data_IF_639243450748
#
_entry.id   IF_639243450748
#
_cell.length_a   1.000
_cell.length_b   1.000
_cell.length_c   1.000
_cell.angle_alpha   90.00
_cell.angle_beta   90.00
_cell.angle_gamma   90.00
#
_symmetry.space_group_name_H-M   'P 1'
#
loop_
_entity.id
_entity.type
_entity.pdbx_description
1 polymer ?
#
# COMPACT_ATOMS: atom_id res chain seq x y z
N UNK A 1 -9.85 0.42 -25.36
CA UNK A 1 -10.11 0.53 -24.58
C UNK A 1 -9.96 -1.09 -23.60
N UNK A 2 -10.46 -2.05 -24.00
CA UNK A 2 -10.47 -3.20 -23.45
C UNK A 2 -9.15 -3.93 -23.29
N UNK A 3 -8.43 -3.80 -24.47
CA UNK A 3 -6.91 -4.14 -24.75
C UNK A 3 -5.63 -3.07 -23.85
N UNK A 4 -6.30 -2.20 -23.46
CA UNK A 4 -5.18 -1.38 -22.34
C UNK A 4 -5.48 -1.67 -21.30
N UNK A 5 -6.63 -2.11 -20.77
CA UNK A 5 -7.20 -2.52 -19.62
C UNK A 5 -6.41 -3.57 -19.60
N UNK A 6 -6.53 -4.49 -20.45
CA UNK A 6 -5.95 -6.02 -20.34
C UNK A 6 -4.40 -6.06 -20.27
N UNK A 7 -3.55 -5.80 -20.80
CA UNK A 7 -2.47 -5.30 -21.24
C UNK A 7 -1.74 -4.41 -19.35
N UNK A 8 -2.33 -3.57 -19.46
CA UNK A 8 -1.59 -2.03 -18.28
C UNK A 8 -1.99 -3.32 -16.90
N UNK A 9 -3.35 -3.66 -16.24
CA UNK A 9 -3.87 -3.92 -15.32
C UNK A 9 -3.68 -5.42 -15.22
N UNK A 10 -4.11 -6.14 -16.02
CA UNK A 10 -4.10 -7.79 -16.08
C UNK A 10 -2.57 -8.41 -15.81
N UNK A 11 -2.20 -8.01 -17.55
CA UNK A 11 -1.04 -8.53 -17.58
C UNK A 11 0.21 -8.02 -16.60
N UNK A 12 -0.08 -6.81 -15.95
CA UNK A 12 0.43 -6.16 -14.72
C UNK A 12 0.46 -6.53 -13.87
N UNK A 13 0.06 -6.64 -13.40
CA UNK A 13 -0.32 -7.41 -12.39
C UNK A 13 0.08 -8.87 -12.36
N UNK A 14 0.34 -9.72 -13.01
CA UNK A 14 0.88 -10.96 -13.79
C UNK A 14 2.80 -10.65 -12.94
N UNK A 15 3.13 -9.35 -13.55
CA UNK A 15 3.91 -9.21 -13.90
C UNK A 15 4.40 -8.80 -12.51
N UNK A 16 3.45 -7.91 -11.28
CA UNK A 16 3.41 -8.15 -10.10
C UNK A 16 4.38 -9.05 -9.15
N UNK A 17 3.93 -10.13 -9.59
CA UNK A 17 4.60 -11.13 -8.91
C UNK A 17 6.43 -11.88 -9.28
N UNK A 18 6.39 -11.57 -10.26
CA UNK A 18 8.14 -11.33 -10.30
C UNK A 18 8.58 -10.41 -9.81
N UNK A 19 8.28 -9.21 -9.41
CA UNK A 19 8.76 -8.09 -8.44
C UNK A 19 8.97 -8.12 -7.44
N UNK A 20 7.66 -9.07 -6.82
CA UNK A 20 7.34 -9.18 -5.12
C UNK A 20 8.87 -9.69 -4.69
N UNK A 21 8.96 -10.49 -5.20
CA UNK A 21 10.79 -11.22 -4.18
C UNK A 21 11.46 -10.66 -3.83
N UNK A 22 12.15 -9.47 -5.29
CA UNK A 22 13.10 -8.43 -5.23
C UNK A 22 12.89 -7.92 -3.78
N UNK A 23 11.49 -6.91 -4.12
CA UNK A 23 10.90 -6.03 -2.97
C UNK A 23 10.93 -7.00 -1.26
N UNK A 24 10.45 -7.94 -1.93
CA UNK A 24 10.79 -9.06 -0.25
C UNK A 24 11.95 -8.96 -0.11
N UNK A 25 12.87 -8.94 -0.41
CA UNK A 25 14.20 -9.17 -0.23
C UNK A 25 14.94 -7.74 0.44
N UNK A 26 14.44 -6.73 -0.24
CA UNK A 26 14.41 -5.32 0.10
C UNK A 26 14.16 -5.11 1.60
N UNK A 27 12.94 -5.40 2.21
CA UNK A 27 12.45 -5.57 3.60
C UNK A 27 13.06 -6.63 4.41
N UNK A 28 13.13 -7.49 4.00
CA UNK A 28 14.11 -8.62 4.78
C UNK A 28 15.61 -7.85 4.82
N UNK A 29 16.51 -7.39 3.92
CA UNK A 29 17.61 -7.01 4.08
C UNK A 29 17.81 -5.59 5.09
N UNK A 30 16.66 -5.11 5.04
CA UNK A 30 16.60 -3.77 6.21
C UNK A 30 16.21 -4.11 7.42
N UNK A 31 15.51 -5.30 7.34
CA UNK A 31 15.04 -6.02 8.66
C UNK A 31 16.16 -6.03 9.38
N UNK A 32 17.20 -7.27 8.85
CA UNK A 32 18.20 -7.57 8.90
C UNK A 32 19.40 -6.33 9.48
N UNK A 33 19.52 -4.87 9.48
CA UNK A 33 20.18 -4.25 9.64
C UNK A 33 20.01 -3.44 11.18
N UNK A 34 18.47 -3.74 11.28
CA UNK A 34 17.67 -3.24 12.63
C UNK A 34 18.12 -4.10 13.66
N UNK A 35 17.90 -3.17 15.00
CA UNK A 35 18.15 -4.63 16.05
C UNK A 35 16.97 -5.23 15.91
N UNK A 36 16.97 -6.41 16.79
CA UNK A 36 16.62 -7.63 16.86
C UNK A 36 14.94 -6.98 17.48
N UNK A 37 13.42 -7.83 17.24
CA UNK A 37 12.14 -7.56 17.47
C UNK A 37 12.51 -7.65 19.03
N UNK A 38 11.29 -6.56 19.67
CA UNK A 38 11.75 -6.34 21.14
C UNK A 38 10.99 -7.61 21.83
N UNK A 39 10.86 -7.87 23.27
CA UNK A 39 9.30 -8.75 23.75
C UNK A 39 8.00 -7.88 23.47
N UNK A 40 7.80 -7.17 23.99
CA UNK A 40 5.93 -6.86 23.66
C UNK A 40 6.41 -5.56 22.47
N UNK A 41 6.95 -4.55 22.65
CA UNK A 41 7.26 -3.24 21.74
C UNK A 41 8.56 -3.59 21.13
N UNK A 42 8.85 -3.25 19.47
CA UNK A 42 9.75 -2.85 18.52
C UNK A 42 10.24 -1.25 19.09
N UNK A 43 11.62 -1.18 19.35
CA UNK A 43 12.50 -0.08 19.03
C UNK A 43 11.62 0.97 17.65
N UNK A 44 11.13 2.23 18.47
CA UNK A 44 10.13 3.33 17.72
C UNK A 44 11.17 3.40 15.89
N UNK A 45 13.05 2.98 16.48
CA UNK A 45 13.57 3.14 15.01
C UNK A 45 13.44 1.91 14.11
N UNK A 46 12.99 0.48 14.64
CA UNK A 46 12.51 -0.24 14.11
C UNK A 46 11.33 -0.52 13.13
N UNK A 47 10.47 0.15 14.35
CA UNK A 47 8.54 -0.43 13.80
C UNK A 47 8.99 1.31 12.84
N UNK A 48 8.76 2.43 13.04
CA UNK A 48 8.96 3.36 12.10
C UNK A 48 9.58 2.70 10.66
N UNK A 49 10.69 2.50 10.63
CA UNK A 49 11.84 2.49 9.78
C UNK A 49 11.30 0.95 8.70
N UNK A 50 10.78 0.04 9.21
CA UNK A 50 9.68 -1.29 8.98
C UNK A 50 8.37 -0.48 8.23
N UNK A 51 7.54 0.05 8.67
CA UNK A 51 6.54 1.11 8.10
C UNK A 51 6.52 1.55 6.92
N UNK A 52 7.87 2.48 6.56
CA UNK A 52 7.95 3.67 5.74
C UNK A 52 8.44 2.51 4.34
N UNK A 53 9.13 1.44 4.94
CA UNK A 53 9.83 0.31 3.58
C UNK A 53 8.69 -0.52 3.54
N UNK A 54 7.90 -0.22 4.18
CA UNK A 54 6.44 -1.71 3.64
C UNK A 54 5.72 -0.40 2.98
N UNK A 55 5.51 0.99 3.10
CA UNK A 55 4.59 1.89 2.47
C UNK A 55 5.46 2.19 1.05
N UNK A 56 6.69 2.53 0.89
CA UNK A 56 7.35 2.41 -0.25
C UNK A 56 7.67 0.88 -1.29
N UNK A 57 7.72 -0.09 -0.52
CA UNK A 57 7.35 -0.91 -1.60
C UNK A 57 6.01 -1.16 -1.92
N UNK A 58 4.80 -0.87 -0.92
CA UNK A 58 3.37 -1.08 -1.54
C UNK A 58 3.38 0.05 -3.08
N UNK A 59 4.12 0.61 -3.01
CA UNK A 59 3.97 1.96 -4.16
C UNK A 59 4.90 1.07 -5.25
N UNK A 60 6.08 0.55 -4.80
CA UNK A 60 6.67 0.12 -5.75
C UNK A 60 6.35 -1.16 -6.87
N UNK A 61 5.20 -1.94 -6.25
CA UNK A 61 4.47 -2.92 -6.31
C UNK A 61 3.81 -2.21 -7.55
N UNK A 62 3.07 -1.33 -7.85
CA UNK A 62 2.51 0.02 -9.01
C UNK A 62 3.62 -0.21 -9.69
N UNK A 63 4.69 0.17 -9.76
CA UNK A 63 5.58 0.66 -11.04
C UNK A 63 5.60 -0.26 -12.08
N UNK A 64 5.79 -1.77 -12.43
CA UNK A 64 5.63 -2.32 -13.86
C UNK A 64 3.98 -2.25 -14.24
N UNK A 65 2.97 -2.18 -13.34
CA UNK A 65 1.40 -1.63 -14.21
C UNK A 65 1.35 -0.18 -14.82
N UNK A 66 2.26 0.90 -13.72
CA UNK A 66 2.85 2.28 -14.64
C UNK A 66 3.22 2.51 -15.54
N UNK A 67 4.42 1.19 -15.59
CA UNK A 67 5.28 1.14 -16.78
C UNK A 67 4.46 0.65 -18.30
N UNK A 68 4.09 -0.02 -17.95
CA UNK A 68 3.25 -1.15 -19.45
C UNK A 68 2.01 0.67 -19.55
N UNK A 69 1.42 0.70 -19.05
CA UNK A 69 0.19 1.71 -19.21
C UNK A 69 0.79 2.97 -19.61
N UNK A 70 1.65 3.98 -19.37
CA UNK A 70 2.21 4.99 -19.72
C UNK A 70 3.01 4.35 -21.18
N UNK A 71 3.73 3.27 -21.46
CA UNK A 71 4.13 2.42 -22.88
C UNK A 71 2.65 2.96 -23.52
N UNK A 72 1.61 2.24 -23.54
CA UNK A 72 0.29 2.11 -24.35
C UNK A 72 -0.10 3.34 -24.28
N UNK A 73 0.28 4.39 -23.37
CA UNK A 73 -0.39 5.90 -23.86
C UNK A 73 0.11 6.45 -24.55
N UNK A 74 1.89 6.32 -24.53
CA UNK A 74 2.49 6.87 -25.27
C UNK A 74 2.73 6.39 -26.83
N UNK A 75 2.52 5.11 -27.08
CA UNK A 75 1.71 4.78 -28.32
C UNK A 75 0.61 5.15 -29.29
N UNK A 76 -0.24 5.75 -28.10
CA UNK A 76 -1.44 6.32 -28.40
C UNK A 76 -1.41 7.76 -28.78
N UNK A 77 -0.25 8.40 -28.23
CA UNK A 77 -0.04 9.87 -28.14
C UNK A 77 0.93 9.91 -29.52
N UNK A 78 1.98 8.94 -29.54
CA UNK A 78 2.77 8.92 -30.81
C UNK A 78 1.96 8.41 -32.25
N UNK A 79 0.61 7.98 -31.72
CA UNK A 79 -0.04 7.18 -32.96
C UNK A 79 -0.70 8.61 -33.81
N UNK A 80 -1.10 9.71 -33.14
CA UNK A 80 -1.42 10.79 -33.14
C UNK A 80 -3.15 10.31 -32.98
N UNK A 81 -3.31 9.32 -32.36
CA UNK A 81 -5.13 8.93 -32.03
C UNK A 81 -4.97 9.92 -30.91
N UNK A 82 -4.73 10.16 -30.33
CA UNK A 82 -4.50 11.10 -28.89
C UNK A 82 -5.40 12.22 -28.90
N UNK A 83 -5.07 13.27 -30.66
CA UNK A 83 -5.09 14.61 -30.80
C UNK A 83 -6.81 14.28 -31.83
N UNK A 84 -6.93 12.84 -31.87
CA UNK A 84 -8.33 12.64 -32.32
C UNK A 84 -9.51 12.22 -31.88
N UNK A 85 -9.46 12.01 -30.38
CA UNK A 85 -10.09 11.35 -29.23
C UNK A 85 -10.22 13.10 -28.88
N UNK A 86 -8.98 13.97 -28.71
CA UNK A 86 -9.46 14.86 -28.17
C UNK A 86 -10.36 15.77 -29.00
N UNK A 87 -10.40 15.79 -30.18
CA UNK A 87 -11.12 16.82 -30.90
C UNK A 87 -12.57 16.40 -31.05
N UNK A 88 -13.15 15.20 -30.80
CA UNK A 88 -14.32 14.19 -31.14
C UNK A 88 -15.03 14.47 -29.43
N UNK A 89 -14.05 14.68 -28.51
CA UNK A 89 -14.51 14.39 -27.45
C UNK A 89 -14.76 16.31 -27.46
N UNK A 90 -14.16 17.34 -27.80
CA UNK A 90 -14.28 18.26 -28.03
C UNK A 90 -15.57 19.20 -27.02
N UNK A 91 -16.65 18.70 -28.37
CA UNK A 91 -18.04 18.93 -27.92
C UNK A 91 -18.42 19.24 -26.46
N UNK A 92 -18.29 17.71 -25.86
CA UNK A 92 -18.70 16.83 -24.69
C UNK A 92 -18.06 18.22 -23.65
N UNK A 93 -16.66 18.64 -23.65
CA UNK A 93 -15.83 19.03 -22.89
C UNK A 93 -15.88 20.71 -22.76
N UNK A 94 -16.33 21.24 -23.85
CA UNK A 94 -16.69 22.53 -24.29
C UNK A 94 -18.75 22.92 -23.29
N UNK A 95 -19.47 22.03 -23.32
CA UNK A 95 -20.48 22.09 -22.85
C UNK A 95 -20.59 21.99 -21.29
N UNK A 96 -19.80 21.77 -20.98
CA UNK A 96 -18.72 21.62 -18.99
C UNK A 96 -18.03 22.88 -19.32
N UNK A 97 -17.40 23.64 -19.97
CA UNK A 97 -16.40 24.83 -19.73
C UNK A 97 -15.25 24.17 -19.68
N UNK A 98 -14.86 23.33 -20.96
CA UNK A 98 -13.64 22.27 -20.54
C UNK A 98 -13.06 22.51 -21.99
N UNK A 99 -11.73 22.42 -22.33
CA UNK A 99 -11.12 22.34 -23.73
C UNK A 99 -10.91 20.78 -24.31
N UNK A 100 -10.76 20.55 -25.28
CA UNK A 100 -11.14 19.79 -25.97
C UNK A 100 -9.38 18.84 -25.28
N UNK A 101 -8.50 19.34 -25.22
CA UNK A 101 -6.99 19.03 -25.06
C UNK A 101 -7.20 18.98 -23.34
N UNK A 102 -8.10 19.03 -22.38
CA UNK A 102 -8.56 18.36 -21.58
C UNK A 102 -8.76 16.94 -21.33
N UNK A 103 -8.97 16.05 -22.63
CA UNK A 103 -9.06 14.94 -22.66
C UNK A 103 -8.11 14.12 -22.36
N UNK A 104 -6.58 14.42 -22.56
CA UNK A 104 -5.24 13.84 -22.55
C UNK A 104 -4.83 13.90 -20.57
N UNK A 105 -5.19 14.61 -19.82
CA UNK A 105 -5.34 14.83 -18.33
C UNK A 105 -5.89 13.65 -17.85
N UNK A 106 -7.63 13.75 -17.97
CA UNK A 106 -8.78 13.00 -17.88
C UNK A 106 -8.20 11.72 -18.21
N UNK A 107 -8.24 10.79 -19.33
CA UNK A 107 -7.72 9.80 -19.86
C UNK A 107 -6.65 9.40 -18.58
N UNK A 108 -5.14 10.31 -18.70
CA UNK A 108 -4.35 9.86 -17.79
C UNK A 108 -4.68 9.59 -16.31
N UNK A 109 -5.66 10.29 -15.66
CA UNK A 109 -6.06 10.78 -14.46
C UNK A 109 -6.66 8.94 -13.91
N UNK A 110 -7.84 8.39 -15.33
CA UNK A 110 -8.27 7.51 -14.69
C UNK A 110 -9.74 7.12 -15.14
N UNK A 111 -10.05 7.90 -16.40
CA UNK A 111 -11.59 7.73 -17.15
C UNK A 111 -11.59 6.12 -17.27
N UNK A 112 -10.52 5.71 -18.14
CA UNK A 112 -10.40 4.25 -18.49
C UNK A 112 -10.00 3.19 -18.07
N UNK A 113 -8.76 3.08 -17.33
CA UNK A 113 -7.73 2.49 -17.16
C UNK A 113 -7.20 2.37 -15.48
N UNK A 114 -7.79 2.85 -14.82
CA UNK A 114 -6.97 2.56 -13.55
C UNK A 114 -5.37 3.53 -13.75
N UNK A 115 -5.91 5.21 -13.81
CA UNK A 115 -5.07 5.94 -13.89
C UNK A 115 -4.08 6.28 -12.63
N UNK A 116 -3.18 7.59 -12.66
CA UNK A 116 -3.26 8.33 -11.81
C UNK A 116 -3.08 9.81 -11.40
N UNK A 117 -4.01 10.13 -10.25
CA UNK A 117 -4.05 11.98 -10.82
C UNK A 117 -2.98 12.69 -10.71
N UNK A 118 -1.80 11.98 -10.40
CA UNK A 118 -0.75 12.78 -10.51
C UNK A 118 0.10 13.59 -11.92
N UNK A 119 0.26 12.47 -12.92
CA UNK A 119 0.55 12.34 -14.41
C UNK A 119 -0.40 12.98 -15.18
N UNK A 120 -1.51 12.77 -14.24
CA UNK A 120 -2.77 13.51 -15.18
C UNK A 120 -2.70 14.67 -15.07
N UNK A 121 -2.85 15.35 -13.41
CA UNK A 121 -2.55 16.56 -13.44
C UNK A 121 -1.16 17.01 -13.43
N UNK A 122 0.00 16.80 -13.84
CA UNK A 122 1.14 17.00 -14.87
C UNK A 122 0.60 17.40 -15.97
N UNK A 123 -0.13 16.34 -16.79
CA UNK A 123 -0.55 16.29 -18.56
C UNK A 123 -1.00 18.08 -18.82
N UNK A 124 -1.74 18.47 -17.63
CA UNK A 124 -2.47 19.75 -17.83
C UNK A 124 -1.81 20.81 -18.12
N UNK A 125 -0.17 20.76 -18.54
CA UNK A 125 0.62 21.81 -18.34
C UNK A 125 0.63 21.93 -19.81
N UNK A 126 -0.25 21.22 -20.53
CA UNK A 126 -0.09 21.89 -22.36
C UNK A 126 -1.61 22.08 -22.68
N UNK A 127 -2.16 22.64 -21.74
CA UNK A 127 -3.78 23.55 -21.87
C UNK A 127 -3.35 24.69 -21.75
N UNK A 128 -3.33 25.91 -23.06
CA UNK A 128 -3.30 27.14 -23.15
C UNK A 128 -4.03 28.04 -22.63
N UNK A 129 -5.20 27.19 -22.46
CA UNK A 129 -6.79 28.15 -21.74
C UNK A 129 -6.20 28.11 -20.09
N UNK A 130 -5.73 29.23 -19.54
CA UNK A 130 -6.36 28.72 -17.87
C UNK A 130 -7.23 28.18 -17.35
N UNK A 131 -8.31 28.60 -17.54
CA UNK A 131 -9.79 28.30 -16.45
C UNK A 131 -9.96 26.81 -16.80
N UNK A 132 -9.84 26.39 -18.27
CA UNK A 132 -9.92 25.24 -18.40
C UNK A 132 -8.47 24.07 -17.51
N UNK A 133 -7.75 24.50 -17.94
CA UNK A 133 -6.17 24.07 -17.11
C UNK A 133 -6.63 23.82 -15.73
N UNK A 134 -7.16 25.40 -14.97
CA UNK A 134 -7.20 24.94 -13.74
C UNK A 134 -8.59 24.11 -13.49
N UNK A 135 -9.18 24.11 -14.06
CA UNK A 135 -10.91 23.32 -13.72
C UNK A 135 -10.66 21.85 -13.99
N UNK A 136 -9.61 21.60 -15.07
CA UNK A 136 -9.19 20.05 -15.13
C UNK A 136 -8.13 19.46 -14.01
N UNK A 137 -7.22 20.30 -13.34
CA UNK A 137 -6.50 20.66 -12.38
C UNK A 137 -7.17 19.60 -10.90
N UNK A 138 -8.12 20.22 -10.79
CA UNK A 138 -9.26 20.33 -9.79
C UNK A 138 -10.13 19.15 -9.65
N UNK A 139 -10.44 18.67 -10.97
CA UNK A 139 -11.51 17.58 -11.42
C UNK A 139 -10.85 16.26 -11.46
N UNK A 140 -9.57 16.26 -12.20
CA UNK A 140 -8.79 15.07 -12.47
C UNK A 140 -8.69 13.89 -10.97
N UNK A 141 -8.84 14.66 -9.93
CA UNK A 141 -8.59 13.66 -9.04
C UNK A 141 -9.87 12.93 -8.27
N UNK A 142 -10.80 13.50 -8.89
CA UNK A 142 -12.74 12.88 -9.18
C UNK A 142 -12.49 11.61 -9.33
N UNK A 143 -11.40 11.51 -10.50
CA UNK A 143 -10.92 10.09 -11.60
C UNK A 143 -11.06 8.80 -10.49
N UNK A 144 -11.41 7.65 -11.39
CA UNK A 144 -11.13 6.28 -10.30
C UNK A 144 -9.61 5.99 -10.49
N UNK A 145 -8.94 6.35 -9.75
CA UNK A 145 -7.38 5.85 -9.66
C UNK A 145 -7.30 4.26 -9.36
N UNK A 146 -6.42 3.69 -9.65
CA UNK A 146 -5.75 2.23 -9.24
C UNK A 146 -5.83 2.40 -7.50
N UNK A 147 -5.49 3.29 -7.14
CA UNK A 147 -5.31 3.17 -5.41
C UNK A 147 -7.22 3.26 -5.23
N UNK A 148 -7.80 3.39 -5.75
CA UNK A 148 -9.42 3.76 -5.00
C UNK A 148 -10.10 2.30 -5.30
N UNK A 149 -9.92 1.85 -6.15
CA UNK A 149 -10.65 0.15 -6.47
C UNK A 149 -10.50 -0.75 -5.11
N UNK A 150 -9.24 -0.80 -5.11
CA UNK A 150 -9.38 -1.65 -3.65
C UNK A 150 -10.56 -0.92 -2.55
N UNK A 151 -10.69 0.12 -2.23
CA UNK A 151 -11.42 0.55 -1.40
C UNK A 151 -13.10 0.21 -1.58
N UNK A 152 -13.07 0.56 -3.18
CA UNK A 152 -14.44 0.32 -3.78
C UNK A 152 -14.81 -1.17 -3.86
N UNK A 153 -13.89 -2.03 -3.84
CA UNK A 153 -14.23 -3.97 -3.67
C UNK A 153 -14.46 -4.07 -2.83
N UNK A 154 -13.80 -3.43 -1.44
CA UNK A 154 -13.96 -4.01 0.06
C UNK A 154 -15.70 -3.43 0.49
N UNK A 155 -16.11 -1.98 0.09
CA UNK A 155 -17.07 -1.89 0.58
C UNK A 155 -18.12 -1.89 -0.52
N UNK A 156 -17.98 -2.20 -1.86
CA UNK A 156 -18.97 -3.75 -2.25
C UNK A 156 -19.26 -4.88 -2.04
N UNK A 157 -17.94 -5.60 -1.24
CA UNK A 157 -17.69 -6.59 -1.37
C UNK A 157 -18.15 -6.93 0.50
N UNK A 158 -18.54 -6.21 0.93
CA UNK A 158 -19.40 -6.02 2.73
C UNK A 158 -20.82 -5.65 2.22
N UNK A 159 -20.88 -4.30 1.24
CA UNK A 159 -22.36 -4.13 1.43
C UNK A 159 -23.44 -4.47 0.32
N UNK A 160 -23.07 -4.78 -0.77
CA UNK A 160 -23.31 -5.15 -2.16
C UNK A 160 -22.66 -6.38 -2.76
N UNK A 161 -22.73 -7.38 -1.90
CA UNK A 161 -21.97 -8.86 -2.39
C UNK A 161 -22.88 -9.64 -3.52
N UNK A 162 -24.11 -9.32 -3.86
CA UNK A 162 -24.74 -9.63 -4.88
C UNK A 162 -24.75 -8.87 -6.14
N UNK A 163 -24.79 -7.94 -6.07
CA UNK A 163 -24.48 -6.71 -7.46
C UNK A 163 -23.46 -6.47 -7.52
N UNK A 164 -21.95 -6.90 -6.90
CA UNK A 164 -20.78 -6.32 -7.26
C UNK A 164 -20.37 -5.71 -8.54
N UNK A 165 -20.54 -6.24 -9.78
CA UNK A 165 -20.84 -5.67 -11.26
C UNK A 165 -21.36 -4.82 -11.49
N UNK A 166 -22.17 -4.26 -11.06
CA UNK A 166 -23.42 -3.05 -11.51
C UNK A 166 -22.63 -2.30 -10.43
N UNK A 167 -22.54 -2.37 -9.12
CA UNK A 167 -22.09 -1.35 -8.40
C UNK A 167 -20.99 -0.49 -8.83
N UNK A 168 -20.10 -1.69 -9.16
CA UNK A 168 -18.67 -1.41 -9.74
C UNK A 168 -18.84 -0.12 -10.62
N UNK A 169 -19.89 -0.18 -11.80
CA UNK A 169 -20.11 -0.01 -12.64
C UNK A 169 -21.12 1.71 -12.40
N UNK A 170 -22.04 1.21 -11.81
CA UNK A 170 -22.52 2.39 -10.82
C UNK A 170 -21.47 3.65 -10.65
N UNK A 171 -20.22 2.79 -9.54
CA UNK A 171 -19.30 4.25 -8.89
C UNK A 171 -18.25 4.36 -10.02
N UNK A 172 -18.00 3.77 -11.06
CA UNK A 172 -17.53 4.52 -12.41
C UNK A 172 -18.03 5.53 -13.06
N UNK A 173 -18.98 5.00 -13.64
CA UNK A 173 -20.33 5.77 -14.15
C UNK A 173 -20.45 7.50 -13.34
N UNK A 174 -20.72 7.14 -11.81
CA UNK A 174 -21.06 8.63 -11.09
C UNK A 174 -19.79 9.05 -11.17
N UNK A 175 -18.75 8.62 -10.80
CA UNK A 175 -17.99 9.56 -10.57
C UNK A 175 -17.30 10.26 -11.98
N UNK A 176 -17.45 10.05 -13.14
CA UNK A 176 -17.43 10.92 -14.38
C UNK A 176 -17.95 11.78 -14.36
N UNK A 177 -19.49 11.57 -14.38
CA UNK A 177 -20.85 12.29 -13.95
C UNK A 177 -20.23 13.84 -12.83
N UNK A 178 -20.12 13.22 -11.71
CA UNK A 178 -19.94 14.19 -10.85
C UNK A 178 -19.04 15.23 -11.23
N UNK A 179 -17.69 14.66 -11.44
CA UNK A 179 -16.38 15.32 -12.27
C UNK A 179 -16.75 16.36 -13.35
N UNK A 180 -17.57 15.97 -14.48
CA UNK A 180 -17.91 17.04 -15.56
C UNK A 180 -18.63 18.02 -14.41
N UNK A 181 -20.19 17.69 -14.26
CA UNK A 181 -21.03 18.43 -13.07
C UNK A 181 -19.98 19.32 -12.57
N UNK A 182 -19.14 19.01 -11.36
CA UNK A 182 -18.13 19.92 -10.52
C UNK A 182 -16.91 20.97 -11.56
N UNK A 183 -16.70 20.70 -12.60
CA UNK A 183 -16.30 21.30 -13.86
C UNK A 183 -16.96 22.48 -14.08
N UNK A 184 -17.95 21.86 -14.61
CA UNK A 184 -19.36 22.94 -14.87
C UNK A 184 -19.35 23.85 -13.88
N UNK A 185 -19.82 23.77 -12.88
CA UNK A 185 -20.03 24.28 -11.33
C UNK A 185 -18.95 25.39 -11.19
N UNK A 186 -17.52 25.08 -11.34
CA UNK A 186 -16.24 25.64 -11.22
C UNK A 186 -15.56 26.93 -12.27
N UNK A 187 -16.55 26.53 -13.48
CA UNK A 187 -15.73 27.22 -14.21
C UNK A 187 -16.97 28.08 -15.37
N UNK A 188 -18.34 27.85 -14.32
CA UNK A 188 -19.18 29.16 -14.36
C UNK A 188 -19.56 29.95 -13.20
N UNK A 189 -18.96 29.52 -12.33
CA UNK A 189 -18.77 29.84 -10.59
C UNK A 189 -17.66 30.94 -10.96
N UNK A 190 -16.25 30.38 -10.15
CA UNK A 190 -14.87 30.59 -9.49
C UNK A 190 -14.48 31.15 -10.95
N UNK A 191 -14.34 30.24 -12.22
CA UNK A 191 -13.44 30.79 -13.16
C UNK A 191 -14.01 31.19 -14.28
N UNK A 192 -14.78 32.21 -14.14
CA UNK A 192 -15.12 32.77 -14.81
C UNK A 192 -15.02 34.00 -15.48
N UNK A 193 -13.62 34.61 -14.51
CA UNK A 193 -12.86 35.55 -15.44
C UNK A 193 -11.53 35.49 -15.67
N UNK A 194 -11.12 34.08 -16.54
CA UNK A 194 -9.89 33.95 -16.30
C UNK A 194 -10.12 33.56 -18.11
N UNK A 195 -9.10 33.77 -18.83
CA UNK A 195 -8.41 34.60 -20.35
C UNK A 195 -9.32 32.92 -20.94
N UNK A 196 -9.86 32.82 -22.14
CA UNK A 196 -9.59 31.70 -22.67
C UNK A 196 -9.55 31.58 -23.82
N UNK A 197 -8.45 30.78 -24.56
CA UNK A 197 -7.97 30.70 -25.73
C UNK A 197 -8.47 30.15 -26.92
N UNK A 198 -8.73 30.07 -28.08
CA UNK A 198 -9.42 30.22 -29.07
C UNK A 198 -8.84 28.51 -29.71
N UNK A 199 -9.82 27.57 -29.48
CA UNK A 199 -9.25 26.13 -30.00
C UNK A 199 -8.95 25.81 -31.10
N UNK A 200 -7.19 26.04 -31.52
CA UNK A 200 -6.96 25.76 -33.02
C UNK A 200 -6.04 24.69 -32.93
N UNK A 201 -6.74 23.47 -33.02
CA UNK A 201 -5.75 22.42 -33.44
C UNK A 201 -5.43 21.90 -34.97
N UNK A 202 -4.29 22.26 -35.18
CA UNK A 202 -3.70 21.53 -36.65
C UNK A 202 -3.92 20.04 -36.20
N UNK A 203 -4.55 19.03 -36.92
CA UNK A 203 -4.95 17.92 -37.32
C UNK A 203 -3.38 17.11 -37.03
N UNK A 204 -3.10 16.30 -36.43
CA UNK A 204 -1.08 15.92 -36.92
C UNK A 204 -1.84 14.57 -37.71
N UNK A 205 -1.18 14.31 -38.71
CA UNK A 205 -0.63 12.91 -39.13
C UNK A 205 -0.70 12.12 -38.90
N UNK A 206 -1.84 10.37 -39.16
CA UNK A 206 -0.92 9.55 -38.40
C UNK A 206 0.28 9.10 -39.09
N UNK A 207 1.45 8.80 -37.62
CA UNK A 207 2.69 8.13 -37.96
C UNK A 207 2.61 7.06 -37.21
N UNK A 208 3.15 5.94 -37.64
CA UNK A 208 3.67 4.63 -36.89
C UNK A 208 4.54 5.11 -35.48
N UNK A 209 4.45 4.65 -34.16
CA UNK A 209 4.67 4.93 -33.14
C UNK A 209 5.86 4.49 -33.18
N UNK A 210 7.43 4.92 -33.02
CA UNK A 210 8.73 4.63 -32.90
C UNK A 210 8.80 3.54 -31.64
N UNK A 211 9.16 2.68 -31.71
CA UNK A 211 9.11 1.71 -30.54
C UNK A 211 10.76 2.39 -29.24
N UNK A 212 11.93 2.80 -29.79
CA UNK A 212 12.36 3.50 -28.82
C UNK A 212 11.93 4.81 -28.33
N UNK A 213 11.00 5.66 -28.65
CA UNK A 213 10.43 6.78 -28.17
C UNK A 213 9.61 6.14 -27.67
N UNK A 214 8.86 5.46 -27.49
CA UNK A 214 7.43 4.77 -26.91
C UNK A 214 8.66 4.51 -25.42
N UNK A 215 9.12 3.83 -25.45
CA UNK A 215 10.05 2.97 -24.02
C UNK A 215 10.85 4.37 -23.98
N UNK A 216 11.44 5.01 -24.28
CA UNK A 216 12.20 6.25 -23.66
C UNK A 216 11.26 6.89 -22.68
N UNK A 217 9.61 7.39 -23.66
CA UNK A 217 8.53 8.31 -22.86
C UNK A 217 8.71 7.36 -21.39
N UNK A 218 7.87 6.38 -21.59
CA UNK A 218 6.94 5.36 -20.37
C UNK A 218 8.17 5.24 -19.40
N UNK A 219 9.84 5.26 -19.91
CA UNK A 219 10.73 4.95 -18.17
C UNK A 219 10.91 6.22 -17.92
N UNK A 220 10.79 7.67 -18.57
CA UNK A 220 10.80 9.28 -18.13
C UNK A 220 9.51 9.56 -17.49
N UNK A 221 8.42 8.92 -17.56
CA UNK A 221 7.20 9.23 -17.14
C UNK A 221 6.91 8.16 -15.66
N UNK A 222 7.39 7.09 -15.98
CA UNK A 222 7.53 6.11 -14.59
C UNK A 222 8.85 6.76 -13.81
N UNK A 223 9.99 7.15 -13.73
CA UNK A 223 10.70 8.15 -13.34
C UNK A 223 9.97 9.04 -12.22
N UNK A 224 9.58 10.06 -13.95
CA UNK A 224 8.71 11.08 -12.85
C UNK A 224 7.70 10.75 -11.58
N UNK A 225 7.10 9.39 -11.81
CA UNK A 225 6.12 9.46 -11.54
C UNK A 225 7.11 8.47 -9.87
N UNK A 226 7.64 8.07 -9.83
CA UNK A 226 8.87 7.32 -8.83
C UNK A 226 8.96 8.42 -7.36
N UNK A 227 9.70 9.50 -8.54
CA UNK A 227 9.89 10.85 -7.37
C UNK A 227 9.01 11.84 -6.83
N UNK A 228 8.27 11.67 -7.34
CA UNK A 228 7.16 12.93 -7.33
C UNK A 228 6.13 11.54 -5.95
N UNK A 229 5.68 10.83 -6.73
CA UNK A 229 5.14 10.04 -5.60
C UNK A 229 6.00 9.47 -4.38
N UNK A 230 6.99 9.10 -4.69
CA UNK A 230 7.69 8.07 -3.51
C UNK A 230 8.13 9.39 -2.84
N UNK A 231 8.16 10.54 -2.53
CA UNK A 231 8.67 11.43 -1.69
C UNK A 231 7.15 11.78 -1.19
N UNK A 232 6.46 12.11 -1.83
CA UNK A 232 4.92 12.44 -0.98
C UNK A 232 4.54 11.07 0.11
N UNK A 233 4.57 9.70 -0.52
CA UNK A 233 4.13 8.92 0.26
C UNK A 233 4.78 8.82 1.39
N UNK A 234 6.20 8.84 1.03
CA UNK A 234 7.02 8.83 2.44
C UNK A 234 6.83 9.69 3.47
N UNK A 235 6.61 10.85 3.17
CA UNK A 235 6.03 11.82 4.10
C UNK A 235 4.81 11.97 5.25
N UNK A 236 3.81 11.18 3.70
CA UNK A 236 2.64 10.88 4.45
C UNK A 236 2.06 9.41 5.06
N UNK A 237 3.00 8.61 4.91
CA UNK A 237 3.67 7.50 5.77
C UNK A 237 4.16 7.76 7.26
N UNK A 238 5.25 8.89 7.20
CA UNK A 238 5.89 9.33 8.12
C UNK A 238 4.58 10.04 9.03
N UNK A 239 3.92 10.91 8.87
CA UNK A 239 2.89 11.61 9.75
C UNK A 239 1.40 10.72 10.12
N UNK A 240 1.32 9.79 9.08
CA UNK A 240 0.25 8.48 9.80
C UNK A 240 0.89 7.67 10.50
N UNK A 241 2.00 7.32 10.65
CA UNK A 241 2.63 6.78 11.67
C UNK A 241 2.77 6.90 13.30
N UNK A 242 3.58 8.26 13.20
CA UNK A 242 2.97 9.23 14.04
C UNK A 242 1.51 9.55 14.79
N UNK A 243 0.29 9.28 13.95
CA UNK A 243 -0.84 10.00 14.44
C UNK A 243 -1.29 8.36 15.06
N UNK A 244 -0.90 7.13 14.18
CA UNK A 244 -1.44 6.25 14.67
C UNK A 244 -0.42 5.72 15.83
N UNK A 245 0.73 5.79 16.28
CA UNK A 245 1.32 5.51 17.05
C UNK A 245 1.52 6.46 18.75
N UNK A 246 1.41 7.51 18.36
CA UNK A 246 1.50 8.78 19.77
C UNK A 246 -0.04 9.15 19.84
N UNK A 247 -0.83 9.19 21.09
CA UNK A 247 0.23 9.71 22.30
C UNK A 247 0.59 7.83 23.16
N UNK A 248 0.09 6.96 22.43
CA UNK A 248 0.00 5.92 22.72
C UNK A 248 -0.56 4.80 23.92
N UNK A 249 -0.12 3.76 24.29
CA UNK A 249 -0.75 3.28 25.64
C UNK A 249 -0.60 3.99 26.84
N UNK A 250 -1.41 4.21 28.13
CA UNK A 250 -1.31 4.72 29.36
C UNK A 250 0.14 3.88 29.85
N UNK A 251 0.67 4.24 30.41
CA UNK A 251 1.90 3.76 30.90
C UNK A 251 1.16 2.55 32.02
N UNK A 252 0.44 2.70 32.85
CA UNK A 252 0.29 1.87 33.99
C UNK A 252 -0.43 0.68 33.22
N UNK A 253 -0.93 0.70 31.80
CA UNK A 253 -1.92 -0.66 31.23
C UNK A 253 -0.65 -1.56 30.48
N UNK A 254 0.05 -0.23 30.21
CA UNK A 254 1.48 -0.86 29.62
C UNK A 254 2.62 -1.67 30.61
N UNK A 255 2.39 -1.28 31.66
CA UNK A 255 3.04 -2.35 32.30
C UNK A 255 2.14 -3.27 33.01
N UNK A 256 1.07 -3.48 33.03
CA UNK A 256 0.03 -4.62 33.21
C UNK A 256 0.34 -5.51 32.42
N UNK A 257 0.46 -5.64 30.82
CA UNK A 257 0.93 -6.38 29.89
C UNK A 257 2.39 -6.63 30.06
N UNK A 258 3.27 -6.07 30.65
CA UNK A 258 4.67 -6.26 30.54
C UNK A 258 4.61 -7.48 32.02
N UNK A 259 3.45 -7.28 33.21
CA UNK A 259 3.38 -8.08 34.39
C UNK A 259 3.03 -9.21 33.68
N UNK A 260 2.26 -9.91 33.24
CA UNK A 260 1.04 -10.50 32.27
C UNK A 260 2.82 -11.56 31.35
N UNK A 261 3.51 -11.40 30.55
CA UNK A 261 4.40 -11.41 29.80
C UNK A 261 5.55 -12.00 30.96
N UNK A 262 5.70 -11.70 31.90
CA UNK A 262 6.99 -11.89 32.17
C UNK A 262 5.92 -13.13 33.53
N UNK A 263 4.88 -13.33 33.82
CA UNK A 263 4.06 -14.58 34.59
C UNK A 263 4.31 -15.62 33.41
N UNK A 264 4.17 -15.48 32.09
CA UNK A 264 4.08 -16.34 31.30
C UNK A 264 5.98 -16.92 30.59
N UNK A 265 6.88 -15.52 31.11
CA UNK A 265 8.03 -16.27 31.17
C UNK A 265 8.20 -16.84 31.88
N UNK A 266 7.94 -16.84 33.43
CA UNK A 266 8.10 -17.34 34.67
C UNK A 266 7.69 -18.71 34.81
N UNK A 267 6.19 -19.16 34.34
CA UNK A 267 5.54 -20.59 33.87
C UNK A 267 6.16 -21.33 32.68
N UNK A 268 6.87 -20.28 31.62
CA UNK A 268 7.85 -21.17 30.83
C UNK A 268 9.30 -21.54 31.66
N UNK A 269 9.48 -20.68 32.62
CA UNK A 269 10.98 -21.24 33.34
C UNK A 269 10.80 -22.56 33.92
N UNK A 270 9.36 -22.36 35.07
CA UNK A 270 9.03 -23.50 35.77
C UNK A 270 9.11 -24.97 35.05
N UNK A 271 8.23 -24.89 34.19
CA UNK A 271 8.05 -25.69 33.44
C UNK A 271 9.49 -26.75 32.46
N UNK A 272 10.70 -25.65 32.37
CA UNK A 272 11.99 -26.07 31.92
C UNK A 272 12.95 -26.54 32.77
N UNK A 273 12.70 -26.06 34.57
CA UNK A 273 13.68 -26.26 35.21
C UNK A 273 14.58 -27.52 35.39
N UNK A 274 13.26 -28.46 34.99
CA UNK A 274 14.03 -30.17 35.01
C UNK A 274 14.84 -30.83 33.85
N UNK A 275 14.72 -29.68 33.13
CA UNK A 275 15.62 -30.52 31.27
C UNK A 275 17.17 -29.57 31.16
N UNK A 276 18.02 -30.10 30.38
CA UNK A 276 19.54 -29.79 30.28
C UNK A 276 19.45 -28.12 29.98
N UNK A 277 18.25 -27.84 29.09
CA UNK A 277 18.29 -26.81 28.63
C UNK A 277 17.90 -25.56 29.94
N UNK A 278 17.56 -25.67 31.04
CA UNK A 278 17.29 -24.97 31.72
C UNK A 278 18.99 -23.96 31.87
N UNK A 279 19.49 -24.14 32.07
CA UNK A 279 20.98 -22.97 32.31
C UNK A 279 20.82 -22.19 30.96
N UNK A 280 20.84 -22.95 29.45
CA UNK A 280 20.90 -22.18 28.00
C UNK A 280 19.09 -20.95 28.40
N UNK A 281 18.71 -21.01 28.71
CA UNK A 281 17.18 -20.15 28.75
C UNK A 281 16.90 -19.65 30.15
N UNK A 282 17.98 -19.43 30.93
CA UNK A 282 17.90 -18.98 32.55
C UNK A 282 17.77 -17.46 31.99
N UNK A 283 18.57 -16.56 31.48
CA UNK A 283 17.97 -14.85 30.66
C UNK A 283 17.39 -14.56 29.92
N UNK A 284 16.18 -13.38 30.57
CA UNK A 284 15.42 -13.15 29.39
C UNK A 284 15.60 -12.83 27.90
N UNK A 285 17.33 -12.33 28.08
CA UNK A 285 17.34 -11.93 26.43
C UNK A 285 17.87 -13.86 25.77
N UNK A 286 18.06 -14.67 26.26
CA UNK A 286 18.27 -15.80 26.01
C UNK A 286 16.74 -16.44 25.70
N UNK A 287 15.54 -16.12 26.01
CA UNK A 287 14.72 -16.44 26.01
C UNK A 287 14.10 -15.85 24.57
N UNK A 288 14.01 -14.41 24.86
CA UNK A 288 13.81 -13.79 23.88
C UNK A 288 14.57 -13.89 22.34
N UNK A 289 15.96 -14.06 22.41
CA UNK A 289 16.52 -14.96 21.33
C UNK A 289 16.24 -16.61 20.65
N UNK A 290 15.73 -17.21 21.50
CA UNK A 290 15.04 -18.42 20.79
C UNK A 290 13.92 -17.97 20.46
N UNK A 291 13.11 -17.24 20.80
CA UNK A 291 11.95 -16.59 20.07
C UNK A 291 11.40 -16.19 18.75
N UNK A 292 12.45 -15.24 18.44
CA UNK A 292 13.01 -14.52 17.63
C UNK A 292 13.27 -15.38 16.74
N UNK A 293 14.52 -15.74 17.56
CA UNK A 293 14.85 -17.30 15.99
C UNK A 293 14.12 -18.56 15.58
N UNK A 294 13.18 -18.80 16.79
CA UNK A 294 11.85 -19.44 16.38
C UNK A 294 10.73 -19.37 15.01
N UNK A 295 10.58 -18.34 15.50
CA UNK A 295 9.64 -17.46 14.66
C UNK A 295 10.37 -17.11 12.85
N UNK A 296 11.94 -16.55 13.26
CA UNK A 296 12.40 -16.39 11.65
C UNK A 296 12.49 -17.86 10.93
N UNK A 297 12.60 -18.86 12.00
CA UNK A 297 13.11 -20.03 11.13
C UNK A 297 11.73 -20.73 10.86
N UNK A 298 10.27 -20.67 11.17
CA UNK A 298 9.28 -20.75 10.90
C UNK A 298 8.84 -20.14 9.39
N UNK A 299 9.33 -18.47 9.51
CA UNK A 299 9.29 -18.14 8.55
C UNK A 299 9.95 -18.60 7.34
N UNK A 300 10.75 -18.22 7.24
CA UNK A 300 11.99 -19.32 6.63
C UNK A 300 11.21 -20.73 5.77
N UNK A 301 11.25 -21.36 6.80
CA UNK A 301 10.26 -22.44 6.41
C UNK A 301 9.19 -22.66 5.73
N UNK A 302 8.57 -21.87 5.63
CA UNK A 302 7.12 -21.31 5.33
C UNK A 302 7.43 -20.49 3.61
N UNK A 303 8.33 -20.00 2.99
CA UNK A 303 9.10 -19.40 2.38
C UNK A 303 9.83 -20.30 1.54
N UNK A 304 10.22 -21.44 1.88
CA UNK A 304 10.68 -22.60 1.28
C UNK A 304 9.53 -22.95 0.44
N UNK A 305 9.35 -23.03 -0.95
CA UNK A 305 8.46 -23.72 -1.17
C UNK A 305 8.60 -25.36 -2.07
N UNK A 306 10.12 -25.51 -2.00
CA UNK A 306 10.60 -26.94 -2.44
C UNK A 306 11.13 -27.64 -0.83
N UNK A 307 11.43 -29.22 -1.22
CA UNK A 307 11.43 -29.76 0.03
C UNK A 307 12.96 -29.61 -0.15
N UNK A 308 14.31 -29.58 -1.05
CA UNK A 308 15.78 -28.96 -0.71
C UNK A 308 16.00 -27.40 -0.68
N UNK A 309 14.88 -26.43 -0.86
CA UNK A 309 15.10 -25.77 -0.32
C UNK A 309 14.76 -25.33 1.80
N UNK A 310 13.75 -26.44 1.75
CA UNK A 310 13.48 -26.93 3.19
C UNK A 310 14.63 -27.11 3.81
N UNK A 311 15.34 -27.85 3.56
CA UNK A 311 16.73 -28.45 3.84
C UNK A 311 17.84 -27.56 3.78
N UNK A 312 18.39 -26.91 3.63
CA UNK A 312 18.97 -25.74 3.42
C UNK A 312 18.78 -24.81 4.34
N UNK A 313 17.30 -24.48 4.30
CA UNK A 313 17.23 -23.36 5.97
C UNK A 313 17.82 -24.18 7.11
N UNK A 314 17.42 -25.93 7.42
CA UNK A 314 17.77 -26.53 8.40
C UNK A 314 19.54 -26.64 8.79
N UNK A 315 20.28 -26.66 7.54
CA UNK A 315 21.79 -26.69 7.04
C UNK A 315 21.98 -25.21 7.93
N UNK A 316 21.21 -24.32 7.13
CA UNK A 316 21.97 -22.63 8.11
C UNK A 316 21.76 -22.44 9.06
N UNK A 317 19.94 -23.05 9.91
CA UNK A 317 19.84 -22.60 11.26
C UNK A 317 20.78 -23.46 11.97
N UNK A 318 21.05 -24.91 11.54
CA UNK A 318 22.07 -25.62 12.57
C UNK A 318 23.72 -25.29 12.79
N UNK A 319 24.10 -24.61 11.54
CA UNK A 319 25.20 -24.23 11.27
C UNK A 319 25.34 -22.64 12.24
N UNK A 320 24.10 -22.19 12.12
CA UNK A 320 24.44 -20.56 12.85
C UNK A 320 24.05 -20.77 14.45
N UNK A 321 23.23 -21.52 14.82
CA UNK A 321 23.17 -21.38 16.30
C UNK A 321 22.85 -23.24 17.10
N UNK A 322 24.22 -23.86 16.90
CA UNK A 322 23.74 -25.43 16.91
C UNK A 322 23.67 -25.93 18.25
N UNK A 323 23.72 -24.97 19.59
CA UNK A 323 23.05 -24.82 20.86
C UNK A 323 21.92 -24.71 21.08
N UNK A 324 20.96 -23.89 20.07
CA UNK A 324 19.51 -23.51 20.14
C UNK A 324 18.76 -24.82 19.25
N UNK A 325 19.35 -25.16 18.40
CA UNK A 325 18.41 -25.75 16.80
C UNK A 325 17.90 -27.44 17.48
N UNK A 326 18.45 -28.16 18.32
CA UNK A 326 17.78 -28.94 18.85
C UNK A 326 16.26 -28.93 19.70
N UNK A 327 15.95 -26.96 19.76
CA UNK A 327 14.87 -27.08 20.35
C UNK A 327 13.87 -26.39 19.02
N UNK A 328 14.41 -26.09 17.77
CA UNK A 328 14.30 -25.85 16.65
C UNK A 328 13.14 -26.85 16.05
N UNK A 329 13.95 -28.02 15.95
CA UNK A 329 13.73 -29.44 15.32
C UNK A 329 14.03 -30.24 16.66
N UNK A 330 12.86 -30.68 17.20
CA UNK A 330 13.34 -31.65 18.42
C UNK A 330 13.32 -32.83 18.15
N UNK A 331 14.30 -33.56 18.36
CA UNK A 331 14.10 -35.16 17.98
C UNK A 331 13.99 -35.72 19.24
N UNK A 332 15.03 -35.47 20.60
CA UNK A 332 14.51 -36.14 21.97
C UNK A 332 13.50 -35.81 22.53
N UNK A 333 12.70 -36.65 23.52
CA UNK A 333 11.66 -36.09 24.66
C UNK A 333 12.02 -34.47 25.25
N UNK A 334 13.10 -34.57 25.95
CA UNK A 334 12.94 -33.34 26.41
C UNK A 334 12.85 -31.73 25.65
N UNK A 335 13.51 -31.99 24.80
CA UNK A 335 13.43 -30.82 23.38
C UNK A 335 12.11 -30.70 23.24
N UNK A 336 11.44 -31.70 22.28
CA UNK A 336 9.97 -31.92 22.49
C UNK A 336 8.89 -31.13 23.14
N UNK A 337 9.52 -31.12 24.86
CA UNK A 337 8.36 -30.86 25.83
C UNK A 337 8.88 -28.64 25.77
N UNK A 338 10.14 -28.56 25.17
CA UNK A 338 10.45 -27.28 26.12
C UNK A 338 10.11 -26.87 24.67
N UNK A 339 10.19 -27.28 23.12
CA UNK A 339 9.30 -26.73 22.12
C UNK A 339 8.00 -26.56 21.78
N UNK A 340 7.52 -27.52 22.81
CA UNK A 340 6.10 -26.97 23.04
C UNK A 340 5.73 -25.27 23.89
N UNK A 341 6.44 -26.28 25.08
CA UNK A 341 6.26 -24.57 25.73
C UNK A 341 6.24 -23.40 25.55
N UNK A 342 7.33 -23.04 23.94
CA UNK A 342 8.23 -22.05 23.92
C UNK A 342 6.76 -21.77 22.78
N UNK A 343 6.19 -22.93 21.88
CA UNK A 343 5.14 -22.32 20.90
C UNK A 343 3.96 -21.97 21.63
N UNK A 344 3.97 -22.23 23.27
CA UNK A 344 2.75 -21.45 24.03
C UNK A 344 3.36 -20.01 24.22
N UNK A 345 4.42 -19.95 24.74
CA UNK A 345 4.94 -18.65 24.91
C UNK A 345 5.13 -17.34 23.95
N UNK A 346 5.27 -18.56 22.27
CA UNK A 346 4.99 -17.37 21.27
C UNK A 346 3.61 -17.23 21.06
N UNK A 347 3.04 -17.62 20.85
CA UNK A 347 1.36 -17.56 21.01
C UNK A 347 0.59 -16.76 21.79
N UNK A 348 1.34 -16.71 23.31
CA UNK A 348 0.74 -15.48 24.11
C UNK A 348 1.62 -13.97 24.11
N UNK A 349 2.96 -14.12 23.44
CA UNK A 349 3.25 -13.32 22.98
C UNK A 349 2.80 -12.45 21.78
N UNK A 350 2.25 -13.22 20.82
CA UNK A 350 1.52 -12.91 19.67
C UNK A 350 -0.08 -12.29 19.96
N UNK A 351 -0.47 -13.04 20.73
CA UNK A 351 -1.86 -12.26 21.42
C UNK A 351 -2.02 -10.82 22.17
N UNK A 352 -0.58 -10.29 23.21
CA UNK A 352 -0.93 -9.46 24.04
C UNK A 352 0.09 -8.45 22.65
N UNK A 353 1.32 -8.28 21.92
CA UNK A 353 1.15 -7.79 20.98
C UNK A 353 0.17 -6.87 19.85
N UNK A 354 -0.69 -8.23 19.66
CA UNK A 354 -2.26 -7.77 19.19
C UNK A 354 -3.10 -6.95 20.17
N UNK A 355 -2.69 -7.13 20.81
CA UNK A 355 -3.91 -6.50 21.82
C UNK A 355 -2.50 -5.33 21.77
N UNK A 356 -1.74 -4.87 22.21
CA UNK A 356 -1.21 -3.51 22.34
C UNK A 356 -1.44 -2.75 21.13
N UNK A 357 -1.05 -3.15 19.84
CA UNK A 357 -1.56 -2.62 18.53
C UNK A 357 -2.96 -2.30 18.63
N UNK A 358 -3.93 -2.69 18.71
CA UNK A 358 -5.60 -2.17 19.02
C UNK A 358 -5.36 -1.73 20.06
N UNK A 359 -5.38 -1.27 21.08
CA UNK A 359 -5.32 -0.70 22.23
C UNK A 359 -4.65 0.56 21.72
N UNK A 360 -3.58 0.67 21.36
CA UNK A 360 -2.64 1.68 21.09
C UNK A 360 -3.17 2.67 19.45
N UNK A 361 -3.82 2.16 18.83
CA UNK A 361 -4.20 2.53 17.77
C UNK A 361 -6.11 3.46 18.40
N UNK A 362 -6.49 2.52 19.23
CA UNK A 362 -7.72 3.26 20.14
C UNK A 362 -7.59 4.42 20.87
N UNK A 363 -6.08 4.55 21.08
CA UNK A 363 -5.59 5.63 22.01
C UNK A 363 -4.62 6.73 21.49
N UNK A 364 -4.66 6.52 20.50
CA UNK A 364 -3.97 7.48 19.21
C UNK A 364 -4.28 8.64 18.55
N UNK A 365 -3.50 9.62 18.61
CA UNK A 365 -4.37 10.80 17.64
C UNK A 365 -5.08 10.81 16.81
N UNK A 366 -5.10 9.19 16.11
CA UNK A 366 -6.14 9.03 14.82
C UNK A 366 -7.66 8.34 15.80
N UNK A 367 -7.47 7.47 16.90
CA UNK A 367 -8.27 7.03 17.42
C UNK A 367 -9.25 7.80 18.00
N UNK A 368 -8.50 9.06 18.50
CA UNK A 368 -9.34 10.22 19.31
C UNK A 368 -9.84 10.81 18.54
N UNK A 369 -9.54 11.46 17.32
CA UNK A 369 -10.21 11.75 15.92
C UNK A 369 -10.98 11.29 15.39
N UNK A 370 -11.16 9.62 15.47
CA UNK A 370 -12.51 8.89 14.54
C UNK A 370 -13.27 8.87 15.62
N UNK A 371 -13.38 9.13 17.15
CA UNK A 371 -14.17 8.86 17.79
C UNK A 371 -15.12 10.15 18.22
N UNK A 372 -14.25 11.30 18.08
CA UNK A 372 -14.64 13.07 17.78
C UNK A 372 -16.17 13.19 16.64
N UNK A 373 -15.16 11.60 15.63
CA UNK A 373 -16.49 12.20 14.55
C UNK A 373 -17.38 11.29 14.48
N UNK A 374 -17.19 10.29 15.56
CA UNK A 374 -18.43 9.27 15.65
C UNK A 374 -20.07 9.88 15.81
N UNK A 375 -20.05 10.65 16.28
CA UNK A 375 -21.63 11.60 16.89
C UNK A 375 -22.22 11.81 15.27
N UNK A 376 -21.65 12.38 14.09
CA UNK A 376 -21.75 12.72 13.23
C UNK A 376 -21.80 11.97 11.77
N UNK A 377 -20.91 10.71 12.17
CA UNK A 377 -21.22 9.71 11.10
C UNK A 377 -21.74 8.58 11.57
N UNK A 378 -21.88 8.41 12.90
CA UNK A 378 -23.16 7.42 12.88
C UNK A 378 -24.90 7.23 12.54
N UNK A 379 -24.90 8.53 12.17
CA UNK A 379 -26.10 8.47 11.27
C UNK A 379 -25.96 7.84 9.98
N UNK A 380 -25.07 8.10 8.78
CA UNK A 380 -24.77 7.08 7.51
C UNK A 380 -24.19 5.79 8.52
N UNK A 381 -24.19 4.83 9.74
CA UNK A 381 -23.59 3.81 9.88
C UNK A 381 -22.09 3.59 9.80
N UNK A 382 -21.59 4.71 10.29
CA UNK A 382 -20.54 4.66 10.34
C UNK A 382 -19.78 4.43 11.43
N UNK A 383 -18.64 3.09 12.33
CA UNK A 383 -17.97 3.36 13.38
C UNK A 383 -17.19 4.20 13.21
N UNK A 384 -15.91 4.71 14.30
CA UNK A 384 -15.00 5.59 14.43
C UNK A 384 -13.71 4.71 13.93
N UNK A 385 -13.98 3.37 13.86
CA UNK A 385 -12.54 2.75 12.80
C UNK A 385 -12.78 3.27 11.86
N UNK A 386 -14.47 2.96 10.82
CA UNK A 386 -14.49 3.43 9.50
C UNK A 386 -13.98 4.79 9.46
N UNK A 387 -14.10 5.72 10.20
CA UNK A 387 -13.89 7.22 10.38
C UNK A 387 -11.98 7.40 10.19
N UNK A 388 -11.39 6.17 10.55
CA UNK A 388 -9.88 6.72 11.07
C UNK A 388 -9.41 5.58 9.39
N UNK A 389 -9.72 4.41 9.26
CA UNK A 389 -9.61 4.23 8.01
C UNK A 389 -9.63 4.89 6.90
#
# INVERSE_FOLDING_TARGET
VYLIYELSIVQGYKLTFLTWPALAWIRTGVAGLLPDPGLLQDTILRSMTLWMVDSVNTLLNYVPIFLILFALIAMLEDSGYMARIAFILDRIFQSFGLHGQSTLPFILGGVFTGGCAVPGIMATKGIPDERSRLATILTVPYMNCLAKIPLYTLLIGIYFAAYKSYMMLFISTITIIMAMIIAKLLTSTILRGQETAPFVMEMPNYHMPTLMGVVRRAVDRTWTYIKKVGTIVVAVAIVVYVLLQFPGLPEQRMAELHDQMNQAIGEFREGIQETPYANLLADDAAVLELLNLSTSYRDAKLAATTQEASSAVDDRFEAAHPELFPLLRPRDAEARSVSRALRGLGTERATLRTTIREETIVHSYFGTMGRALEPVTRYAGFDWKINVA
#
